data_IF_291499584356
#
_entry.id   IF_291499584356
#
_cell.length_a   1.000
_cell.length_b   1.000
_cell.length_c   1.000
_cell.angle_alpha   90.00
_cell.angle_beta   90.00
_cell.angle_gamma   90.00
#
_symmetry.space_group_name_H-M   'P 1'
#
loop_
_entity.id
_entity.type
_entity.pdbx_description
1 polymer ?
#
# COMPACT_ATOMS: atom_id res chain seq x y z
N UNK A 1 27.76 7.72 -8.47
CA UNK A 1 27.26 6.82 -7.52
C UNK A 1 26.22 5.76 -8.25
N UNK A 2 26.74 4.74 -7.49
CA UNK A 2 26.15 3.42 -8.14
C UNK A 2 24.70 3.66 -8.06
N UNK A 3 23.94 2.93 -9.43
CA UNK A 3 22.35 3.12 -9.22
C UNK A 3 21.48 3.13 -8.80
N UNK A 4 22.00 1.46 -7.61
CA UNK A 4 21.39 0.64 -6.42
C UNK A 4 21.37 1.53 -5.28
N UNK A 5 22.02 2.64 -4.95
CA UNK A 5 22.25 3.72 -3.85
C UNK A 5 20.89 4.75 -4.17
N UNK A 6 21.15 5.00 -5.34
CA UNK A 6 19.51 6.25 -5.78
C UNK A 6 18.44 5.29 -5.72
N UNK A 7 18.46 4.04 -6.28
CA UNK A 7 17.32 3.55 -5.90
C UNK A 7 16.97 3.67 -4.45
N UNK A 8 17.56 3.11 -3.43
CA UNK A 8 17.37 3.18 -2.26
C UNK A 8 16.70 4.21 -1.44
N UNK A 9 17.96 4.99 -1.50
CA UNK A 9 17.19 6.88 -1.50
C UNK A 9 15.90 7.23 -1.95
N UNK A 10 15.42 6.74 -2.88
CA UNK A 10 14.09 7.20 -3.57
C UNK A 10 12.91 5.99 -3.29
N UNK A 11 12.99 4.74 -2.83
CA UNK A 11 11.99 3.96 -2.25
C UNK A 11 11.88 4.29 -0.46
N UNK A 12 12.71 4.78 -0.10
CA UNK A 12 12.67 5.53 1.44
C UNK A 12 11.65 6.56 1.73
N UNK A 13 12.20 7.66 0.45
CA UNK A 13 11.38 8.70 0.01
C UNK A 13 9.90 8.45 0.12
N UNK A 14 9.47 7.46 -0.87
CA UNK A 14 8.26 7.38 -1.16
C UNK A 14 7.75 6.38 0.28
N UNK A 15 8.37 5.79 0.80
CA UNK A 15 7.96 4.91 1.93
C UNK A 15 7.61 6.28 3.09
N UNK A 16 8.57 7.31 3.18
CA UNK A 16 8.27 8.62 3.83
C UNK A 16 7.12 9.51 3.55
N UNK A 17 6.72 9.51 2.33
CA UNK A 17 5.71 10.28 2.21
C UNK A 17 4.30 9.84 1.83
N UNK A 18 4.57 8.15 1.46
CA UNK A 18 3.10 7.82 1.20
C UNK A 18 2.70 7.24 3.06
N UNK A 19 3.83 7.04 3.83
CA UNK A 19 3.28 6.89 5.32
C UNK A 19 2.99 7.57 5.73
N UNK A 20 3.97 9.16 5.76
CA UNK A 20 3.02 10.21 6.89
C UNK A 20 2.05 10.67 6.96
N UNK A 21 1.89 11.14 5.33
CA UNK A 21 0.64 11.67 4.59
C UNK A 21 -0.23 10.61 4.55
N UNK A 22 -0.36 8.91 5.25
CA UNK A 22 -1.39 8.67 5.06
C UNK A 22 -1.57 8.29 6.44
N UNK A 23 -0.87 8.31 7.40
CA UNK A 23 -0.72 8.28 8.74
C UNK A 23 -1.80 9.96 9.23
N UNK A 24 -1.25 10.49 9.08
CA UNK A 24 -1.92 12.24 9.17
C UNK A 24 -3.28 12.32 8.87
N UNK A 25 -3.77 11.56 7.59
CA UNK A 25 -4.79 12.20 6.48
C UNK A 25 -5.76 11.23 7.56
N UNK A 26 -5.41 9.59 7.39
CA UNK A 26 -6.55 8.66 8.24
C UNK A 26 -6.84 8.95 9.58
N UNK A 27 -5.60 9.19 10.33
CA UNK A 27 -5.84 9.76 12.16
C UNK A 27 -6.37 10.90 12.12
N UNK A 28 -6.30 12.17 11.41
CA UNK A 28 -7.33 13.15 11.30
C UNK A 28 -8.55 13.37 10.49
N UNK A 29 -9.09 12.57 9.79
CA UNK A 29 -10.44 12.53 9.01
C UNK A 29 -10.99 11.52 10.11
N UNK A 30 -10.31 9.89 10.92
CA UNK A 30 -11.10 9.50 11.98
C UNK A 30 -11.49 10.18 12.98
N UNK A 31 -10.30 10.74 13.38
CA UNK A 31 -10.75 11.98 14.78
C UNK A 31 -11.28 13.24 14.57
N UNK A 32 -11.87 13.72 13.39
CA UNK A 32 -12.97 14.92 13.39
C UNK A 32 -14.28 13.95 12.61
N UNK A 33 -14.14 12.95 12.38
CA UNK A 33 -15.79 12.08 12.52
C UNK A 33 -15.66 11.23 13.63
N UNK A 34 -15.32 10.70 14.57
CA UNK A 34 -15.37 9.97 15.67
C UNK A 34 -15.07 10.90 17.14
N UNK A 35 -14.90 11.90 17.11
CA UNK A 35 -14.88 12.53 17.97
C UNK A 35 -15.45 12.95 19.18
N UNK A 36 -16.83 13.00 18.76
CA UNK A 36 -17.90 12.93 19.52
C UNK A 36 -19.20 11.94 19.37
N UNK A 37 -18.68 11.01 18.69
CA UNK A 37 -19.26 10.05 18.84
C UNK A 37 -19.61 8.83 19.73
N UNK A 38 -20.27 8.18 19.80
CA UNK A 38 -20.10 6.72 20.89
C UNK A 38 -18.99 5.65 20.29
N UNK A 39 -18.55 5.02 21.76
CA UNK A 39 -17.01 3.92 21.40
C UNK A 39 -17.70 3.07 20.30
N UNK A 40 -16.59 3.12 19.25
CA UNK A 40 -16.78 2.25 18.33
C UNK A 40 -16.75 0.71 18.90
N UNK A 41 -18.09 -0.40 18.08
CA UNK A 41 -18.21 -1.50 18.43
C UNK A 41 -17.75 -2.94 17.39
N UNK A 42 -17.49 -3.88 17.80
CA UNK A 42 -17.33 -4.90 17.06
C UNK A 42 -18.40 -5.03 15.84
N UNK A 43 -19.39 -4.79 16.08
CA UNK A 43 -20.74 -4.42 14.72
C UNK A 43 -21.63 -3.71 15.05
N UNK A 44 -22.21 -3.46 14.41
CA UNK A 44 -23.51 -2.17 14.37
C UNK A 44 -23.24 -1.20 13.77
N UNK A 45 -23.91 0.20 13.79
CA UNK A 45 -23.99 0.72 13.02
C UNK A 45 -22.71 1.75 13.16
N UNK A 46 -22.04 1.43 14.44
CA UNK A 46 -20.48 2.32 14.43
C UNK A 46 -19.21 0.88 14.63
N UNK A 47 -19.30 -0.02 13.23
CA UNK A 47 -18.57 -0.64 13.52
C UNK A 47 -17.13 -0.39 13.20
N UNK A 48 -15.84 -0.91 14.20
CA UNK A 48 -14.75 -0.87 13.99
C UNK A 48 -14.08 -1.70 12.75
N UNK A 49 -15.01 -3.35 12.99
CA UNK A 49 -14.72 -4.30 12.12
C UNK A 49 -15.00 -3.71 10.27
N UNK A 50 -16.01 -3.13 10.20
CA UNK A 50 -16.60 -2.70 8.94
C UNK A 50 -14.95 -1.76 8.49
N UNK A 51 -14.85 -0.85 9.26
CA UNK A 51 -13.67 0.27 9.11
C UNK A 51 -12.84 0.23 8.60
N UNK A 52 -12.29 -1.20 9.29
CA UNK A 52 -10.64 -1.60 9.32
C UNK A 52 -11.14 -2.48 7.78
N UNK A 53 -11.74 -3.19 7.50
CA UNK A 53 -11.70 -4.32 6.16
C UNK A 53 -12.01 -2.89 5.12
N UNK A 54 -12.97 -2.28 5.15
CA UNK A 54 -12.73 -0.91 4.40
C UNK A 54 -11.64 0.00 3.98
N UNK A 55 -10.96 0.25 4.88
CA UNK A 55 -9.29 0.96 4.97
C UNK A 55 -8.69 0.14 4.46
N UNK A 56 -8.70 -1.38 5.14
CA UNK A 56 -7.73 -2.09 4.45
C UNK A 56 -7.82 -2.39 2.97
N UNK A 57 -8.92 -2.17 2.30
CA UNK A 57 -9.58 -2.47 0.88
C UNK A 57 -9.00 -1.72 0.26
N UNK A 58 -9.65 -0.44 0.60
CA UNK A 58 -9.96 0.97 -0.29
C UNK A 58 -8.29 2.07 -0.17
N UNK A 59 -7.49 1.74 1.19
CA UNK A 59 -6.32 2.30 1.10
C UNK A 59 -4.96 1.98 0.10
N UNK A 60 -4.52 1.02 0.20
CA UNK A 60 -3.80 0.00 -0.64
C UNK A 60 -4.06 0.22 -2.64
N UNK A 61 -5.86 -0.22 -2.53
CA UNK A 61 -5.91 0.01 -3.73
C UNK A 61 -6.09 1.51 -4.43
N UNK A 62 -6.25 2.56 -3.65
CA UNK A 62 -6.54 4.02 -4.36
C UNK A 62 -4.42 4.52 -4.19
N UNK A 63 -4.15 3.87 -3.33
CA UNK A 63 -2.80 4.47 -3.28
C UNK A 63 -1.86 3.66 -4.53
N UNK A 64 -2.39 2.67 -4.84
CA UNK A 64 -1.47 1.78 -6.09
C UNK A 64 -2.02 2.64 -7.24
N UNK A 65 -3.40 3.33 -7.58
CA UNK A 65 -4.01 3.30 -8.38
C UNK A 65 -3.33 4.83 -8.59
N UNK A 66 -2.66 5.79 -7.69
CA UNK A 66 -1.98 6.91 -7.68
C UNK A 66 -0.20 6.94 -7.73
N UNK A 67 0.50 5.75 -7.01
CA UNK A 67 1.69 5.71 -7.38
C UNK A 67 2.19 4.77 -8.19
N UNK A 68 1.78 4.23 -8.69
CA UNK A 68 1.79 3.65 -10.14
C UNK A 68 2.30 4.68 -11.03
N UNK A 69 0.79 4.43 -11.61
CA UNK A 69 1.17 5.53 -13.46
C UNK A 69 1.80 6.82 -12.72
N UNK A 70 1.93 7.39 -11.30
CA UNK A 70 2.76 8.71 -11.38
C UNK A 70 4.64 7.91 -11.45
N UNK A 71 4.80 7.16 -10.85
CA UNK A 71 6.29 6.39 -11.22
C UNK A 71 6.60 6.09 -12.14
N UNK A 72 5.75 5.75 -13.31
CA UNK A 72 5.61 5.55 -14.84
C UNK A 72 5.64 6.34 -15.60
N UNK A 73 4.94 7.45 -14.89
CA UNK A 73 5.32 8.86 -15.72
C UNK A 73 6.78 10.14 -15.57
N UNK A 74 6.95 9.38 -14.23
CA UNK A 74 8.49 10.08 -14.15
C UNK A 74 8.91 9.23 -14.85
N UNK A 75 9.36 7.65 -14.89
CA UNK A 75 10.21 6.81 -15.84
C UNK A 75 10.07 7.38 -17.31
N UNK A 76 8.69 7.54 -17.72
CA UNK A 76 8.78 8.08 -19.17
C UNK A 76 9.62 9.52 -19.05
N UNK A 77 9.54 10.36 -18.71
CA UNK A 77 10.14 11.73 -18.51
C UNK A 77 11.52 11.81 -18.62
N UNK A 78 12.21 10.64 -18.01
CA UNK A 78 13.35 10.42 -17.66
C UNK A 78 14.04 11.24 -16.59
N UNK A 79 12.91 11.08 -15.80
CA UNK A 79 12.99 11.46 -14.25
C UNK A 79 13.64 10.50 -13.13
N UNK A 80 13.71 8.95 -13.49
CA UNK A 80 13.41 8.28 -12.84
C UNK A 80 14.18 7.09 -13.91
N UNK A 81 14.90 6.11 -13.46
CA UNK A 81 15.35 5.20 -13.90
C UNK A 81 14.54 3.88 -13.40
N UNK A 82 15.02 2.80 -14.41
CA UNK A 82 14.14 1.27 -13.94
C UNK A 82 14.86 1.00 -13.12
N UNK A 83 14.42 0.58 -12.01
CA UNK A 83 14.90 -0.43 -10.85
C UNK A 83 14.99 -2.01 -11.23
N UNK A 84 15.97 -2.47 -10.96
CA UNK A 84 16.51 -4.20 -11.39
C UNK A 84 17.29 -4.38 -9.85
N UNK A 85 16.56 -4.97 -9.64
CA UNK A 85 17.39 -5.46 -8.06
C UNK A 85 18.57 -6.33 -8.12
N UNK A 86 18.34 -7.43 -9.88
CA UNK A 86 18.78 -8.86 -9.53
C UNK A 86 17.81 -9.98 -9.49
N UNK A 87 18.29 -11.12 -10.11
CA UNK A 87 17.82 -12.26 -9.73
C UNK A 87 16.87 -12.88 -8.52
N UNK A 88 18.10 -12.65 -8.17
CA UNK A 88 17.86 -13.19 -6.49
C UNK A 88 16.88 -12.29 -5.32
N UNK A 89 16.66 -11.37 -6.12
CA UNK A 89 16.13 -10.12 -4.99
C UNK A 89 14.52 -10.84 -4.83
N UNK A 90 13.96 -11.42 -3.85
CA UNK A 90 13.19 -11.80 -3.30
C UNK A 90 11.53 -10.40 -3.60
N UNK A 91 12.23 -9.23 -3.29
CA UNK A 91 10.78 -7.60 -4.10
C UNK A 91 11.18 -7.79 -5.38
N UNK A 92 12.40 -8.51 -6.03
CA UNK A 92 11.92 -8.34 -7.50
C UNK A 92 11.22 -9.68 -7.88
N UNK A 93 11.68 -10.40 -7.43
CA UNK A 93 10.36 -11.55 -7.64
C UNK A 93 8.63 -11.31 -7.48
N UNK A 94 8.71 -10.72 -6.54
CA UNK A 94 7.01 -10.50 -5.69
C UNK A 94 6.68 -9.48 -7.17
N UNK A 95 7.48 -8.56 -7.79
CA UNK A 95 6.79 -7.35 -8.13
C UNK A 95 6.76 -7.97 -9.58
N UNK A 96 7.66 -9.14 -10.37
CA UNK A 96 7.21 -9.64 -11.22
C UNK A 96 6.38 -10.67 -11.17
N UNK A 97 5.66 -11.05 -10.29
CA UNK A 97 4.53 -11.58 -10.52
C UNK A 97 2.71 -10.96 -10.50
N UNK A 98 3.40 -9.62 -10.26
CA UNK A 98 2.29 -8.80 -10.16
C UNK A 98 1.62 -8.21 -11.47
N UNK A 99 0.59 -8.36 -12.00
CA UNK A 99 0.10 -7.75 -13.28
C UNK A 99 0.88 -6.45 -13.42
N UNK A 100 1.00 -5.89 -15.02
CA UNK A 100 1.57 -4.95 -15.23
C UNK A 100 0.23 -3.78 -15.50
N UNK A 101 -0.97 -4.44 -15.58
CA UNK A 101 -1.85 -3.55 -15.56
C UNK A 101 -1.93 -2.38 -14.12
N UNK A 102 -2.00 -1.30 -14.23
CA UNK A 102 -2.53 -0.55 -13.04
C UNK A 102 -3.65 -0.72 -12.05
N UNK A 103 -4.74 -0.47 -12.93
CA UNK A 103 -6.01 -1.38 -12.47
C UNK A 103 -6.20 -2.92 -11.68
N UNK A 104 -5.23 -3.53 -12.52
CA UNK A 104 -5.19 -4.85 -11.93
C UNK A 104 -4.00 -5.31 -11.06
N UNK A 105 -3.03 -4.52 -10.47
CA UNK A 105 -2.22 -4.61 -9.26
C UNK A 105 -2.94 -3.58 -8.19
N UNK A 106 -3.81 -2.73 -8.77
CA UNK A 106 -4.59 -2.33 -7.12
C UNK A 106 -5.50 -2.83 -6.80
N UNK A 107 -6.41 -3.71 -7.68
CA UNK A 107 -7.04 -4.39 -6.96
C UNK A 107 -6.63 -5.81 -6.31
N UNK A 108 -5.31 -6.05 -6.81
CA UNK A 108 -4.76 -7.48 -5.84
C UNK A 108 -4.40 -6.62 -4.38
N UNK A 109 -3.66 -5.23 -4.66
CA UNK A 109 -3.17 -4.88 -3.25
C UNK A 109 -4.39 -4.37 -2.33
N UNK A 110 -5.41 -4.12 -3.04
CA UNK A 110 -6.81 -3.95 -1.94
C UNK A 110 -7.11 -4.80 -1.35
N UNK A 111 -7.31 -6.36 -2.34
CA UNK A 111 -7.66 -7.32 -1.69
C UNK A 111 -6.75 -7.84 -0.68
N UNK A 112 -5.55 -7.79 -1.23
CA UNK A 112 -4.36 -7.92 0.03
C UNK A 112 -4.40 -7.46 0.82
N UNK A 113 -4.62 -6.24 1.30
CA UNK A 113 -4.92 -4.86 2.25
C UNK A 113 -5.93 -5.48 3.30
N UNK A 114 -7.01 -6.01 2.70
CA UNK A 114 -8.42 -6.35 3.27
C UNK A 114 -8.33 -7.59 3.78
N UNK A 115 -7.62 -8.78 2.92
CA UNK A 115 -8.02 -10.12 3.31
C UNK A 115 -6.53 -10.64 3.94
N UNK A 116 -5.71 -9.59 3.73
CA UNK A 116 -4.51 -10.08 4.56
C UNK A 116 -4.10 -9.22 6.10
N UNK A 117 -4.03 -7.86 6.05
CA UNK A 117 -3.38 -7.18 6.98
C UNK A 117 -5.07 -6.78 7.69
N UNK A 118 -6.32 -6.73 6.79
CA UNK A 118 -7.40 -6.15 7.64
C UNK A 118 -7.79 -7.63 8.63
N UNK A 119 -8.25 -8.68 8.32
CA UNK A 119 -8.65 -9.66 8.88
C UNK A 119 -7.06 -9.91 10.22
N UNK A 120 -5.97 -9.71 9.94
CA UNK A 120 -4.85 -10.09 10.71
C UNK A 120 -4.99 -9.50 11.81
N UNK A 121 -5.19 -7.88 11.65
CA UNK A 121 -5.79 -6.46 12.45
C UNK A 121 -6.87 -7.33 13.55
N UNK A 122 -8.11 -7.43 12.87
CA UNK A 122 -9.16 -7.99 13.45
C UNK A 122 -9.09 -9.19 14.24
N UNK A 123 -8.01 -10.12 13.63
CA UNK A 123 -7.83 -11.63 14.20
C UNK A 123 -6.93 -11.03 16.22
N UNK A 124 -6.22 -9.83 15.57
CA UNK A 124 -5.28 -9.38 17.20
C UNK A 124 -6.66 -8.65 17.82
N UNK A 125 -7.79 -7.68 17.80
CA UNK A 125 -8.90 -7.47 18.10
C UNK A 125 -9.44 -8.75 19.01
N UNK A 126 -9.93 -9.51 18.13
CA UNK A 126 -10.48 -10.29 18.71
C UNK A 126 -9.60 -11.42 19.79
N UNK A 127 -8.76 -11.74 19.31
CA UNK A 127 -7.58 -12.31 20.61
C UNK A 127 -7.19 -11.74 21.84
N UNK A 128 -7.51 -10.27 21.65
CA UNK A 128 -7.22 -9.00 22.54
C UNK A 128 -8.54 -9.36 23.73
N UNK A 129 -10.02 -9.92 23.24
CA UNK A 129 -11.18 -9.48 23.56
C UNK A 129 -11.72 -8.20 23.53
N UNK A 130 -11.25 -7.40 22.46
CA UNK A 130 -11.46 -5.78 22.26
C UNK A 130 -12.87 -6.09 21.82
N UNK A 131 -14.09 -5.61 22.52
CA UNK A 131 -15.46 -5.37 21.92
C UNK A 131 -16.20 -3.89 21.74
N UNK A 132 -14.92 -3.22 22.57
CA UNK A 132 -15.27 -1.38 22.30
C UNK A 132 -14.07 -0.92 22.06
N UNK A 133 -14.13 -0.24 20.93
CA UNK A 133 -12.88 1.29 20.82
C UNK A 133 -13.22 2.78 21.46
N UNK A 134 -12.49 3.28 22.55
CA UNK A 134 -12.88 4.31 22.27
C UNK A 134 -12.40 5.23 21.15
N UNK A 135 -13.27 6.73 21.03
CA UNK A 135 -13.08 7.32 19.67
C UNK A 135 -11.80 7.65 19.23
N UNK A 136 -11.28 8.90 20.02
CA UNK A 136 -9.37 9.66 19.81
C UNK A 136 -8.43 7.77 19.90
N UNK A 137 -8.10 6.62 20.80
CA UNK A 137 -7.82 5.71 20.75
C UNK A 137 -7.70 5.01 19.51
N UNK A 138 -9.31 4.92 18.70
CA UNK A 138 -9.30 4.01 16.96
C UNK A 138 -8.53 5.33 16.54
N UNK A 139 -8.86 6.51 16.34
CA UNK A 139 -8.15 7.70 15.48
C UNK A 139 -6.98 7.15 15.29
N UNK A 140 -6.14 7.60 16.39
CA UNK A 140 -4.68 6.85 16.55
C UNK A 140 -4.04 5.78 15.88
N UNK A 141 -4.70 4.67 16.51
CA UNK A 141 -4.56 3.63 15.86
C UNK A 141 -4.58 3.72 14.16
N UNK A 142 -5.91 4.29 14.17
CA UNK A 142 -6.12 4.31 12.22
C UNK A 142 -5.13 4.60 11.41
N UNK A 143 -4.43 5.89 12.24
CA UNK A 143 -3.55 6.97 11.64
C UNK A 143 -1.87 6.02 11.64
N UNK A 144 -1.54 5.45 12.82
CA UNK A 144 -0.52 4.65 12.60
C UNK A 144 -0.80 3.26 11.48
N UNK A 145 -1.81 2.58 11.82
CA UNK A 145 -2.20 2.00 10.95
C UNK A 145 -1.86 1.69 9.54
N UNK A 146 -2.32 2.36 9.22
CA UNK A 146 -2.59 3.07 7.72
C UNK A 146 -1.48 3.80 7.18
N UNK A 147 -0.89 4.79 8.44
CA UNK A 147 0.67 5.00 7.41
C UNK A 147 1.85 4.13 7.45
N UNK A 148 2.01 2.80 8.33
CA UNK A 148 2.51 1.58 8.58
C UNK A 148 1.97 0.27 7.07
N UNK A 149 1.11 0.43 6.34
CA UNK A 149 0.18 -0.05 5.49
C UNK A 149 0.86 0.60 4.18
N UNK A 150 0.76 1.55 4.01
CA UNK A 150 0.74 2.82 2.91
C UNK A 150 2.24 2.95 2.80
N UNK A 151 3.01 2.94 3.42
CA UNK A 151 4.94 2.76 3.55
C UNK A 151 5.47 1.53 3.40
N UNK A 152 4.66 0.36 4.09
CA UNK A 152 4.94 -0.87 3.65
C UNK A 152 4.37 -1.05 2.40
N UNK A 153 3.67 -0.75 1.77
CA UNK A 153 3.37 -1.25 0.52
C UNK A 153 3.33 -0.22 -0.90
N UNK A 154 3.57 0.62 -0.77
CA UNK A 154 4.26 1.64 -1.53
C UNK A 154 5.37 0.72 -2.59
N UNK A 155 7.04 0.52 -1.63
CA UNK A 155 7.64 -0.25 -2.26
C UNK A 155 7.12 -1.31 -2.81
N UNK A 156 6.32 -2.36 -2.81
CA UNK A 156 6.08 -3.35 -4.00
C UNK A 156 5.49 -2.53 -5.23
N UNK A 157 4.62 -1.48 -5.18
CA UNK A 157 4.15 -0.63 -6.34
C UNK A 157 4.86 0.13 -6.97
N UNK A 158 6.30 0.72 -6.55
CA UNK A 158 7.11 1.32 -6.83
C UNK A 158 7.75 0.37 -7.98
N UNK A 159 8.59 -0.69 -7.58
CA UNK A 159 8.81 -1.60 -7.84
C UNK A 159 7.66 -2.22 -9.52
N UNK A 160 6.51 -2.38 -9.43
CA UNK A 160 5.48 -2.81 -10.40
C UNK A 160 5.49 -1.55 -11.54
N UNK A 161 5.87 0.03 -10.95
CA UNK A 161 6.21 0.93 -11.62
C UNK A 161 7.02 0.72 -12.48
N UNK A 162 8.29 0.53 -12.05
CA UNK A 162 9.49 0.80 -12.50
C UNK A 162 10.76 -0.24 -12.75
N UNK A 163 9.89 -1.95 -12.63
CA UNK A 163 10.65 -2.96 -13.30
C UNK A 163 11.07 -3.02 -14.62
N UNK A 164 12.39 -2.91 -15.05
CA UNK A 164 12.46 -3.59 -16.50
C UNK A 164 11.18 -4.44 -16.88
N UNK A 165 11.04 -3.64 -17.91
CA UNK A 165 10.12 -5.21 -19.20
C UNK A 165 10.64 -6.14 -19.39
N UNK A 166 10.07 -7.61 -19.54
CA UNK A 166 10.45 -8.36 -20.05
C UNK A 166 10.82 -8.28 -21.58
N UNK A 167 12.57 -8.73 -21.74
CA UNK A 167 12.36 -8.30 -23.45
C UNK A 167 11.68 -8.70 -24.14
N UNK A 168 11.44 -8.29 -25.10
CA UNK A 168 10.47 -9.10 -26.15
C UNK A 168 10.74 -10.18 -26.83
N UNK A 169 9.87 -11.18 -26.58
CA UNK A 169 10.63 -12.47 -27.38
C UNK A 169 11.32 -11.95 -28.70
N UNK A 170 12.30 -13.09 -28.89
CA UNK A 170 13.19 -12.51 -30.26
C UNK A 170 11.94 -13.08 -31.05
N UNK A 171 11.69 -12.23 -32.41
CA UNK A 171 10.65 -12.23 -33.56
C UNK A 171 11.32 -13.46 -33.74
N UNK A 172 10.52 -14.55 -34.48
CA UNK A 172 11.38 -15.64 -35.52
C UNK A 172 11.92 -15.37 -36.01
N UNK A 173 13.24 -15.65 -36.75
CA UNK A 173 13.65 -15.36 -37.88
C UNK A 173 12.59 -16.23 -38.87
N UNK A 174 12.70 -15.16 -39.67
CA UNK A 174 11.69 -15.74 -41.43
C UNK A 174 12.86 -16.59 -42.06
N UNK A 175 12.39 -17.90 -41.86
CA UNK A 175 13.07 -18.87 -42.79
C UNK A 175 12.56 -18.61 -44.35
#
# INVERSE_FOLDING_TARGET
MTGAATARDHLRHEVLVAGISNAFFNGLIAWLLLRNGPALRWGGEHSFVVDVLATGLLLPFIVALIVIPLQRSKLNKGKLQAIDLGADSLMQSIANRLPASTFKSAVLFGLFGMCAIGTLTLAGFYLAGVQAVHPVSYAIFKGIWAGIMAGLLVVPMVMVALRTAPAAAPVPAAD
#
